data_IF_485758653191
#
_entry.id   IF_485758653191
#
_cell.length_a   1.000
_cell.length_b   1.000
_cell.length_c   1.000
_cell.angle_alpha   90.00
_cell.angle_beta   90.00
_cell.angle_gamma   90.00
#
_symmetry.space_group_name_H-M   'P 1'
#
loop_
_entity.id
_entity.type
_entity.pdbx_description
1 polymer ?
#
# COMPACT_ATOMS: atom_id res chain seq x y z
N UNK A 1 -15.40 30.01 10.32
CA UNK A 1 -13.64 30.31 10.47
C UNK A 1 -13.37 28.94 11.28
N UNK A 2 -13.29 28.82 12.74
CA UNK A 2 -13.16 27.86 13.53
C UNK A 2 -14.11 26.39 12.66
N UNK A 3 -14.89 26.58 12.52
CA UNK A 3 -15.63 24.72 11.93
C UNK A 3 -14.84 24.87 10.66
N UNK A 4 -15.17 25.21 9.58
CA UNK A 4 -14.46 25.05 8.38
C UNK A 4 -13.04 24.41 8.55
N UNK A 5 -11.78 25.44 9.27
CA UNK A 5 -10.58 25.65 9.79
C UNK A 5 -10.31 23.34 10.04
N UNK A 6 -11.42 23.07 10.74
CA UNK A 6 -11.05 21.86 11.67
C UNK A 6 -11.71 20.97 10.06
N UNK A 7 -12.54 21.12 9.87
CA UNK A 7 -13.18 20.32 8.06
C UNK A 7 -11.82 20.04 7.65
N UNK A 8 -11.66 20.90 7.03
CA UNK A 8 -10.04 21.46 5.91
C UNK A 8 -9.29 20.33 6.87
N UNK A 9 -8.38 20.57 8.24
CA UNK A 9 -7.83 19.82 8.57
C UNK A 9 -8.18 17.94 8.66
N UNK A 10 -9.17 17.81 8.98
CA UNK A 10 -10.11 16.71 9.32
C UNK A 10 -9.24 16.27 7.49
N UNK A 11 -9.78 16.77 6.55
CA UNK A 11 -9.70 16.26 4.88
C UNK A 11 -8.70 15.66 4.74
N UNK A 12 -7.23 16.66 5.25
CA UNK A 12 -5.80 16.61 4.97
C UNK A 12 -5.20 15.26 5.89
N UNK A 13 -6.28 15.35 6.86
CA UNK A 13 -5.63 14.21 7.71
C UNK A 13 -6.00 12.34 6.96
N UNK A 14 -7.30 12.44 6.76
CA UNK A 14 -7.89 11.35 5.70
C UNK A 14 -7.09 11.09 4.99
N UNK A 15 -6.13 12.06 3.81
CA UNK A 15 -5.94 11.57 2.90
C UNK A 15 -4.30 11.08 3.20
N UNK A 16 -3.96 11.64 4.26
CA UNK A 16 -2.16 10.93 5.16
C UNK A 16 -2.36 9.65 5.78
N UNK A 17 -3.80 9.78 6.68
CA UNK A 17 -3.94 8.32 7.21
C UNK A 17 -3.79 7.15 6.18
N UNK A 18 -5.18 7.02 4.91
CA UNK A 18 -4.89 6.46 3.84
C UNK A 18 -3.84 6.50 2.76
N UNK A 19 -2.86 7.42 2.68
CA UNK A 19 -1.58 7.04 2.42
C UNK A 19 -0.44 6.18 2.99
N UNK A 20 -0.89 6.70 4.34
CA UNK A 20 0.39 6.08 5.10
C UNK A 20 -0.16 4.25 5.87
N UNK A 21 -1.40 3.50 4.81
CA UNK A 21 -1.73 2.57 4.63
C UNK A 21 -0.73 1.99 3.61
N UNK A 22 -0.24 2.90 2.72
CA UNK A 22 0.12 2.24 1.20
C UNK A 22 1.11 2.95 0.72
N UNK A 23 2.45 1.56 0.91
CA UNK A 23 3.72 1.68 0.76
C UNK A 23 4.27 1.86 -0.51
N UNK A 24 3.61 1.46 -1.62
CA UNK A 24 4.19 2.11 -3.05
C UNK A 24 3.93 3.27 -3.59
N UNK A 25 3.05 3.63 -2.98
CA UNK A 25 1.97 5.00 -3.45
C UNK A 25 1.15 4.40 -4.53
N UNK A 26 0.00 5.37 -4.60
CA UNK A 26 -1.58 5.17 -5.36
C UNK A 26 -1.32 5.94 -6.34
N UNK A 27 -2.15 6.11 -7.31
CA UNK A 27 -2.19 6.97 -8.30
C UNK A 27 -3.77 7.53 -7.96
N UNK A 28 -3.06 9.14 -8.44
CA UNK A 28 -3.81 10.10 -8.04
C UNK A 28 -5.45 9.57 -8.44
N UNK A 29 -5.96 9.13 -9.52
CA UNK A 29 -7.63 8.84 -9.72
C UNK A 29 -7.73 7.87 -8.82
N UNK A 30 -6.97 6.88 -8.43
CA UNK A 30 -7.78 5.80 -7.52
C UNK A 30 -7.59 6.55 -6.04
N UNK A 31 -6.66 7.01 -5.67
CA UNK A 31 -7.08 7.79 -4.02
C UNK A 31 -7.62 8.73 -3.86
N UNK A 32 -7.97 9.92 -5.27
CA UNK A 32 -9.78 10.57 -5.46
C UNK A 32 -11.16 9.46 -4.88
N UNK A 33 -11.13 8.34 -6.20
CA UNK A 33 -11.61 7.34 -5.97
C UNK A 33 -12.37 6.88 -4.04
N UNK A 34 -10.86 6.84 -3.58
CA UNK A 34 -11.14 6.23 -2.58
C UNK A 34 -11.88 7.20 -1.61
N UNK A 35 -11.07 8.23 -1.53
CA UNK A 35 -11.48 9.52 -0.51
C UNK A 35 -13.11 10.13 -1.01
N UNK A 36 -13.31 10.26 -2.40
CA UNK A 36 -14.69 10.51 -2.60
C UNK A 36 -16.02 9.60 -1.94
N UNK A 37 -15.84 8.09 -2.44
CA UNK A 37 -16.43 7.30 -1.47
C UNK A 37 -16.56 7.41 -0.07
N UNK A 38 -15.36 7.47 1.07
CA UNK A 38 -15.73 7.52 2.13
C UNK A 38 -16.28 9.40 2.33
N UNK A 39 -16.03 10.30 1.83
CA UNK A 39 -15.95 11.57 2.62
C UNK A 39 -16.77 12.45 0.73
N UNK A 40 -17.88 13.01 1.26
CA UNK A 40 -18.56 13.58 0.16
C UNK A 40 -17.55 14.98 -0.22
N UNK A 41 -16.75 14.88 -1.21
CA UNK A 41 -15.41 15.69 -1.74
C UNK A 41 -15.24 15.29 -3.15
N UNK A 42 -15.54 16.35 -3.89
CA UNK A 42 -15.53 17.22 -5.61
C UNK A 42 -14.02 16.97 -5.87
N UNK A 43 -13.31 16.52 -7.32
CA UNK A 43 -12.40 16.37 -7.75
C UNK A 43 -11.54 17.63 -7.71
N UNK A 44 -12.04 19.12 -8.04
CA UNK A 44 -11.27 20.14 -7.54
C UNK A 44 -10.64 20.84 -6.13
N UNK A 45 -11.78 20.21 -5.48
CA UNK A 45 -11.09 20.15 -4.06
C UNK A 45 -10.32 19.41 -3.09
N UNK A 46 -10.50 18.12 -3.82
CA UNK A 46 -8.91 17.15 -3.57
C UNK A 46 -7.97 17.32 -4.29
N UNK A 47 -7.97 17.81 -5.53
CA UNK A 47 -6.78 18.83 -6.15
C UNK A 47 -6.51 19.99 -5.12
N UNK A 48 -7.20 20.75 -4.60
CA UNK A 48 -6.64 21.75 -3.97
C UNK A 48 -5.98 21.55 -2.40
N UNK A 49 -6.80 20.01 -1.43
CA UNK A 49 -5.55 19.27 -0.49
C UNK A 49 -4.60 18.66 -1.32
N UNK A 50 -4.22 17.87 -2.39
CA UNK A 50 -3.23 17.58 -2.59
C UNK A 50 -2.40 18.60 -2.58
N UNK A 51 -2.11 19.34 -3.74
CA UNK A 51 -1.43 20.57 -3.56
C UNK A 51 -1.26 20.99 -2.49
N UNK A 52 -1.92 21.65 -1.50
CA UNK A 52 -1.60 21.85 -0.30
C UNK A 52 -0.80 20.75 0.91
N UNK A 53 -0.85 19.43 0.56
CA UNK A 53 -0.30 18.94 1.33
C UNK A 53 1.33 18.78 0.76
N UNK A 54 1.26 18.36 -0.91
CA UNK A 54 2.56 18.70 -1.56
C UNK A 54 3.58 19.91 -1.08
N UNK A 55 2.86 20.73 -1.18
CA UNK A 55 3.52 22.46 -0.54
C UNK A 55 4.01 22.32 0.55
N UNK A 56 3.43 21.74 1.58
CA UNK A 56 3.92 21.27 3.05
C UNK A 56 4.80 19.85 2.70
N UNK A 57 5.44 19.56 2.19
CA UNK A 57 6.31 18.52 2.19
C UNK A 57 5.66 17.60 3.33
N UNK A 58 4.42 17.32 2.66
CA UNK A 58 3.76 15.81 3.71
C UNK A 58 3.50 14.81 2.69
N UNK A 59 2.86 14.90 1.39
CA UNK A 59 3.10 13.74 0.54
C UNK A 59 3.79 13.89 -0.77
N UNK A 60 4.31 13.39 -1.78
CA UNK A 60 5.17 13.65 -2.75
C UNK A 60 4.49 13.35 -3.98
N UNK A 61 4.65 13.53 -5.02
CA UNK A 61 4.83 12.33 -6.42
C UNK A 61 5.96 12.15 -7.29
N UNK A 62 5.91 11.08 -7.68
CA UNK A 62 6.67 10.04 -8.44
C UNK A 62 5.94 9.85 -10.04
N UNK A 63 6.06 9.28 -10.54
CA UNK A 63 6.48 9.13 -12.15
C UNK A 63 6.85 7.44 -11.89
N UNK A 64 5.80 6.47 -12.35
CA UNK A 64 6.05 5.13 -12.51
C UNK A 64 5.39 4.65 -14.28
N UNK A 65 6.04 4.07 -14.95
CA UNK A 65 5.41 3.48 -16.52
C UNK A 65 4.45 4.97 -16.84
N UNK A 66 4.90 6.07 -16.91
CA UNK A 66 4.26 6.92 -17.71
C UNK A 66 3.36 7.24 -17.16
N UNK A 67 2.74 6.83 -15.14
CA UNK A 67 2.00 6.98 -14.34
C UNK A 67 2.43 7.92 -13.59
N UNK A 68 1.40 8.64 -12.74
CA UNK A 68 1.76 9.51 -11.84
C UNK A 68 1.21 8.59 -10.08
N UNK A 69 1.78 8.98 -9.37
CA UNK A 69 1.63 8.28 -8.06
C UNK A 69 2.11 9.30 -7.25
N UNK A 70 1.02 9.12 -5.96
CA UNK A 70 1.38 9.70 -4.48
C UNK A 70 2.00 9.33 -3.24
N UNK A 71 2.69 9.37 -2.86
CA UNK A 71 3.25 8.73 -1.70
C UNK A 71 3.23 9.72 -0.40
N UNK A 72 2.74 9.07 0.60
CA UNK A 72 3.46 9.69 2.07
C UNK A 72 4.88 9.65 2.12
N UNK A 73 5.14 11.21 2.69
CA UNK A 73 6.70 11.91 3.22
C UNK A 73 6.82 10.79 4.52
N UNK A 74 8.31 10.95 5.14
CA UNK A 74 8.50 11.18 6.17
C UNK A 74 7.87 11.99 6.94
N UNK A 75 7.88 13.08 6.76
CA UNK A 75 7.26 14.77 7.50
C UNK A 75 5.60 14.13 7.51
N UNK A 76 5.39 13.82 6.45
CA UNK A 76 3.65 13.45 6.73
C UNK A 76 3.28 12.57 7.40
N UNK A 77 4.14 11.16 7.70
CA UNK A 77 4.16 10.36 8.84
C UNK A 77 4.04 10.64 10.15
N UNK A 78 5.14 11.80 10.55
CA UNK A 78 4.99 12.63 12.00
C UNK A 78 3.96 13.46 11.49
N UNK A 79 3.58 13.86 10.88
CA UNK A 79 2.55 14.99 11.28
C UNK A 79 1.28 14.50 11.39
N UNK A 80 1.01 12.65 10.13
CA UNK A 80 -0.34 12.13 11.03
C UNK A 80 -0.14 11.83 12.36
N UNK A 81 0.87 11.06 12.61
CA UNK A 81 1.00 10.67 14.76
C UNK A 81 0.32 11.90 15.29
N UNK A 82 0.50 13.29 15.02
CA UNK A 82 0.44 14.50 15.92
C UNK A 82 -0.70 14.64 15.48
N UNK A 83 -1.85 14.49 14.39
CA UNK A 83 -2.75 14.93 13.84
C UNK A 83 -3.99 13.89 13.75
N UNK A 84 -3.39 12.63 14.45
CA UNK A 84 -4.48 11.48 13.80
C UNK A 84 -5.87 11.86 14.86
N UNK A 85 -6.30 12.46 15.81
CA UNK A 85 -7.18 12.48 16.94
C UNK A 85 -7.83 13.52 15.86
N UNK A 86 -7.97 13.84 15.15
CA UNK A 86 -8.99 14.81 14.40
C UNK A 86 -9.79 13.96 13.46
N UNK A 87 -9.24 12.64 13.21
CA UNK A 87 -9.95 11.71 12.38
C UNK A 87 -10.86 11.12 12.77
N UNK A 88 -12.46 11.79 12.40
CA UNK A 88 -13.63 10.74 13.41
C UNK A 88 -13.70 9.22 13.34
N UNK A 89 -14.02 8.83 14.08
CA UNK A 89 -13.65 7.39 14.18
C UNK A 89 -14.61 6.39 13.15
N UNK A 90 -15.87 7.12 13.09
CA UNK A 90 -16.66 6.45 12.13
C UNK A 90 -16.21 6.99 10.64
N UNK A 91 -15.54 7.87 10.54
CA UNK A 91 -15.20 8.66 9.26
C UNK A 91 -13.80 7.37 8.37
N UNK A 92 -12.99 6.86 10.04
CA UNK A 92 -12.02 6.23 9.65
C UNK A 92 -12.47 5.01 9.34
N UNK A 93 -13.69 4.05 10.32
CA UNK A 93 -13.99 3.35 10.04
C UNK A 93 -14.76 2.76 8.59
N UNK A 94 -15.05 3.66 7.93
CA UNK A 94 -15.89 4.25 6.47
C UNK A 94 -14.76 4.04 5.36
N UNK A 95 -13.51 4.97 5.47
CA UNK A 95 -12.24 4.72 4.71
C UNK A 95 -11.55 3.47 5.01
N UNK A 96 -11.81 2.45 5.80
CA UNK A 96 -10.89 1.36 6.23
C UNK A 96 -11.74 0.30 5.33
N UNK A 97 -12.89 0.27 5.09
CA UNK A 97 -14.35 -0.73 4.34
C UNK A 97 -13.86 -0.29 2.80
N UNK A 98 -14.17 0.57 2.68
CA UNK A 98 -13.65 1.08 0.96
C UNK A 98 -12.42 0.98 0.90
N UNK A 99 -11.75 1.21 1.77
CA UNK A 99 -10.15 1.17 1.32
C UNK A 99 -9.49 -0.61 0.86
N UNK A 100 -10.15 -1.44 1.72
CA UNK A 100 -10.48 -2.95 1.37
C UNK A 100 -11.04 -3.32 0.25
N UNK A 101 -12.23 -3.05 -0.25
CA UNK A 101 -12.88 -3.06 -1.09
C UNK A 101 -12.04 -3.15 -2.31
N UNK A 102 -11.68 -1.17 -2.38
CA UNK A 102 -11.02 -0.73 -3.45
C UNK A 102 -9.50 -1.04 -3.86
N UNK A 103 -9.05 -1.40 -2.81
CA UNK A 103 -7.73 -2.02 -2.95
C UNK A 103 -7.97 -3.61 -3.14
N UNK A 104 -9.22 -4.45 -2.81
CA UNK A 104 -9.61 -5.83 -3.36
C UNK A 104 -9.75 -5.35 -4.89
N UNK A 105 -10.10 -4.95 -5.65
CA UNK A 105 -10.66 -4.60 -7.07
C UNK A 105 -9.24 -3.94 -7.77
N UNK A 106 -7.93 -3.19 -6.79
CA UNK A 106 -6.83 -3.06 -7.78
C UNK A 106 -5.78 -4.25 -7.86
N UNK A 107 -6.02 -4.81 -6.57
CA UNK A 107 -6.03 -6.17 -6.73
C UNK A 107 -6.44 -7.13 -7.93
N UNK A 108 -7.35 -6.99 -8.61
CA UNK A 108 -7.83 -7.47 -9.58
C UNK A 108 -7.23 -7.07 -11.10
N UNK A 109 -6.44 -5.87 -10.80
CA UNK A 109 -5.45 -5.33 -11.84
C UNK A 109 -3.99 -5.92 -12.14
N UNK A 110 -3.54 -6.88 -10.88
CA UNK A 110 -2.38 -7.06 -10.71
C UNK A 110 -2.71 -8.87 -10.24
N UNK A 111 -2.14 -9.73 -11.19
CA UNK A 111 -3.00 -11.00 -10.45
C UNK A 111 -2.08 -11.79 -9.76
N UNK A 112 -2.28 -11.84 -8.56
CA UNK A 112 -1.70 -12.24 -7.56
C UNK A 112 -2.02 -14.16 -7.70
N UNK A 113 -0.65 -14.75 -8.27
CA UNK A 113 -0.84 -16.09 -8.36
C UNK A 113 -0.24 -16.68 -7.77
N UNK A 114 -0.82 -18.05 -6.94
CA UNK A 114 0.04 -18.84 -6.54
C UNK A 114 -0.03 -20.40 -7.19
N UNK A 115 0.83 -20.69 -7.51
CA UNK A 115 0.99 -22.52 -7.88
C UNK A 115 1.06 -23.53 -7.07
N UNK A 116 0.29 -24.40 -7.09
CA UNK A 116 0.56 -25.82 -5.88
C UNK A 116 1.05 -27.07 -6.59
N UNK A 117 2.48 -27.07 -6.37
CA UNK A 117 2.61 -28.42 -6.98
C UNK A 117 3.05 -29.41 -6.46
N UNK A 118 2.53 -30.50 -5.96
CA UNK A 118 2.32 -31.38 -5.05
C UNK A 118 3.80 -32.08 -5.36
N UNK A 119 4.82 -32.08 -4.72
CA UNK A 119 6.29 -33.35 -5.28
C UNK A 119 6.22 -34.54 -4.75
N UNK A 120 5.04 -34.87 -3.04
CA UNK A 120 4.92 -35.86 -2.87
C UNK A 120 3.92 -35.95 -1.59
N UNK A 121 3.54 -36.67 -0.95
CA UNK A 121 2.91 -36.93 0.31
C UNK A 121 2.74 -36.24 1.10
N UNK A 122 3.87 -35.75 1.51
CA UNK A 122 4.17 -34.92 2.37
C UNK A 122 4.46 -33.14 2.29
N UNK A 123 5.31 -33.56 1.10
CA UNK A 123 5.90 -32.41 0.25
C UNK A 123 5.74 -31.27 -1.02
N UNK A 124 5.70 -29.98 -0.82
CA UNK A 124 4.75 -29.32 -1.18
C UNK A 124 5.65 -28.13 -2.06
N UNK A 125 5.91 -27.74 -2.99
CA UNK A 125 6.12 -26.69 -3.59
C UNK A 125 5.40 -25.64 -4.13
N UNK A 126 5.08 -24.20 -3.22
CA UNK A 126 4.53 -23.28 -3.61
C UNK A 126 5.05 -22.02 -4.60
N UNK A 127 4.64 -21.69 -5.55
CA UNK A 127 5.34 -20.74 -6.20
C UNK A 127 4.29 -19.65 -6.12
N UNK A 128 4.97 -18.12 -5.33
CA UNK A 128 4.24 -17.24 -5.36
C UNK A 128 4.52 -16.26 -6.15
N UNK A 129 3.93 -15.57 -6.94
CA UNK A 129 4.15 -14.38 -8.12
C UNK A 129 3.77 -13.25 -7.64
N UNK A 130 4.00 -12.19 -8.58
CA UNK A 130 3.30 -10.75 -8.72
C UNK A 130 3.62 -11.08 -10.52
N UNK A 131 2.08 -10.53 -10.98
CA UNK A 131 2.05 -10.54 -12.66
C UNK A 131 1.46 -9.36 -12.48
N UNK A 132 2.14 -7.97 -13.58
CA UNK A 132 1.60 -7.09 -14.12
C UNK A 132 1.70 -7.06 -15.14
N UNK A 133 1.17 -6.62 -16.30
CA UNK A 133 0.80 -6.28 -17.73
C UNK A 133 0.88 -7.67 -18.51
N UNK A 134 0.97 -8.49 -17.67
CA UNK A 134 0.92 -9.90 -18.15
C UNK A 134 2.80 -10.37 -18.06
N UNK A 135 3.01 -9.68 -17.48
CA UNK A 135 4.47 -10.34 -17.47
C UNK A 135 5.12 -10.37 -15.95
N UNK A 136 5.68 -11.05 -15.32
CA UNK A 136 6.09 -12.03 -13.79
C UNK A 136 7.52 -10.90 -13.71
N UNK A 137 6.35 -9.66 -12.73
CA UNK A 137 7.90 -9.38 -11.79
C UNK A 137 8.36 -9.75 -10.94
N UNK A 138 7.68 -10.39 -10.43
CA UNK A 138 8.78 -11.12 -9.00
C UNK A 138 7.85 -12.94 -9.24
N UNK A 139 8.95 -13.71 -8.71
CA UNK A 139 9.17 -15.11 -8.39
C UNK A 139 9.34 -15.59 -7.64
N UNK A 140 8.94 -16.31 -6.12
CA UNK A 140 9.24 -16.47 -5.04
C UNK A 140 8.85 -17.68 -5.22
N UNK A 141 9.60 -19.91 -4.98
CA UNK A 141 9.27 -20.80 -4.59
C UNK A 141 9.83 -20.92 -3.39
N UNK A 142 9.08 -21.04 -2.36
CA UNK A 142 9.28 -21.98 -1.18
C UNK A 142 8.44 -23.23 -0.98
N UNK A 143 9.51 -24.01 -0.22
CA UNK A 143 9.17 -25.47 0.62
C UNK A 143 8.17 -25.45 1.60
N UNK A 144 6.91 -26.75 1.72
CA UNK A 144 6.47 -26.66 2.98
C UNK A 144 5.61 -28.59 3.21
N UNK A 145 6.59 -28.81 4.07
CA UNK A 145 6.44 -29.90 4.89
C UNK A 145 4.76 -30.36 5.31
N UNK A 146 4.14 -29.79 4.96
CA UNK A 146 2.38 -30.23 4.80
C UNK A 146 1.91 -29.47 4.25
N UNK A 147 0.40 -29.96 4.17
CA UNK A 147 -0.57 -29.50 3.17
C UNK A 147 -1.44 -28.13 3.85
N UNK A 148 -1.19 -28.50 4.96
CA UNK A 148 -1.92 -26.97 6.08
C UNK A 148 -0.86 -25.94 6.09
N UNK A 149 0.83 -25.89 6.14
CA UNK A 149 1.70 -25.41 5.88
C UNK A 149 1.45 -24.59 4.67
N UNK A 150 1.62 -25.14 3.58
CA UNK A 150 2.00 -24.98 2.25
C UNK A 150 0.00 -24.10 2.08
N UNK A 151 -0.79 -24.95 2.39
CA UNK A 151 -2.21 -23.23 1.97
C UNK A 151 -2.05 -22.38 3.05
N UNK A 152 -1.20 -22.36 4.10
CA UNK A 152 -0.82 -21.16 5.36
C UNK A 152 -0.30 -20.40 4.68
N UNK A 153 0.90 -20.74 4.17
CA UNK A 153 1.69 -19.86 3.25
C UNK A 153 0.89 -19.22 1.65
N UNK A 154 0.21 -20.06 1.19
CA UNK A 154 -0.32 -19.20 -0.29
C UNK A 154 -1.46 -18.47 -0.09
N UNK A 155 -2.44 -18.92 1.31
CA UNK A 155 -3.33 -17.91 1.37
C UNK A 155 -2.80 -16.20 1.98
N UNK A 156 -1.56 -16.32 3.14
CA UNK A 156 -0.79 -15.61 3.36
C UNK A 156 -0.03 -14.42 2.46
N UNK A 157 0.11 -15.47 1.36
CA UNK A 157 0.53 -14.64 -0.42
C UNK A 157 -0.79 -14.19 -0.75
N UNK A 158 -1.66 -14.70 -1.34
CA UNK A 158 -3.01 -14.03 -1.66
C UNK A 158 -3.52 -12.88 -1.08
N UNK A 159 -3.44 -13.05 0.92
CA UNK A 159 -3.88 -11.77 1.29
C UNK A 159 -2.61 -10.57 1.51
N UNK A 160 -1.31 -10.76 1.26
CA UNK A 160 -0.52 -9.61 1.85
C UNK A 160 0.72 -9.69 0.98
N UNK A 161 0.36 -9.84 -0.49
CA UNK A 161 1.68 -9.93 -1.57
C UNK A 161 1.80 -8.64 -1.65
N UNK A 162 1.35 -7.68 -1.66
CA UNK A 162 1.74 -6.13 -1.92
C UNK A 162 2.38 -5.29 -0.61
N UNK A 163 2.45 -6.25 0.44
CA UNK A 163 3.39 -5.72 1.56
C UNK A 163 4.58 -6.53 1.76
N UNK A 164 4.74 -8.17 1.53
CA UNK A 164 5.51 -8.82 1.73
C UNK A 164 6.37 -8.73 0.56
N UNK A 165 6.17 -8.56 -0.97
CA UNK A 165 7.13 -8.02 -1.60
C UNK A 165 8.14 -7.02 -1.84
N UNK A 166 7.51 -5.84 -1.25
CA UNK A 166 8.58 -4.89 -1.23
C UNK A 166 9.66 -5.40 0.26
N UNK A 167 9.23 -5.98 0.73
CA UNK A 167 9.90 -6.13 2.56
C UNK A 167 11.05 -7.29 1.95
N UNK A 168 10.62 -8.62 1.19
CA UNK A 168 11.38 -9.33 0.33
C UNK A 168 12.50 -8.85 -0.62
N UNK A 169 12.22 -7.78 -1.53
CA UNK A 169 12.78 -7.42 -2.55
C UNK A 169 13.90 -6.66 -1.77
N UNK A 170 13.70 -5.54 -0.35
CA UNK A 170 14.41 -4.74 0.20
C UNK A 170 15.63 -5.62 1.12
N UNK A 171 14.70 -6.87 1.69
CA UNK A 171 16.03 -8.23 2.63
C UNK A 171 16.88 -8.50 1.32
N UNK A 172 16.40 -8.74 -0.21
CA UNK A 172 17.38 -9.01 -1.05
C UNK A 172 18.18 -8.20 -1.47
N UNK A 173 18.40 -6.54 -1.34
CA UNK A 173 18.90 -5.92 -2.15
C UNK A 173 19.73 -5.02 -1.07
N UNK A 174 20.12 -5.76 0.69
CA UNK A 174 20.17 -5.24 1.55
C UNK A 174 21.80 -5.55 1.43
N UNK A 175 22.80 -5.17 0.65
CA UNK A 175 24.39 -5.27 1.22
C UNK A 175 24.79 -4.80 2.50
N UNK A 176 25.11 -5.91 3.16
CA UNK A 176 25.59 -5.63 4.36
C UNK A 176 27.47 -5.64 3.89
N UNK A 177 27.39 -4.31 3.12
CA UNK A 177 29.00 -3.98 2.88
C UNK A 177 29.58 -2.99 3.32
N UNK A 178 29.94 -2.54 4.64
CA UNK A 178 30.48 -1.69 5.33
C UNK A 178 30.62 -2.22 6.75
N UNK A 179 31.56 -2.96 7.02
CA UNK A 179 32.15 -2.84 8.61
C UNK A 179 33.62 -3.57 8.52
N UNK A 180 34.88 -2.66 8.14
CA UNK A 180 35.55 -2.63 8.63
C UNK A 180 36.58 -3.56 8.41
N UNK A 181 37.05 -3.10 7.30
CA UNK A 181 39.36 -3.65 7.22
C UNK A 181 39.70 -2.18 7.51
N UNK A 182 40.21 -2.22 8.43
CA UNK A 182 41.47 -0.84 8.91
C UNK A 182 41.73 -1.99 9.86
N UNK A 183 43.04 -2.52 9.57
CA UNK A 183 44.15 -3.40 10.22
C UNK A 183 45.27 -3.48 9.12
#
# INVERSE_FOLDING_TARGET
MEQQNKELAEDKVLILYLLNKIFDGIKNDNLYKIVSSSKDINYFYFQELIADLMSANLICSFEQDEESFIKITTEGKNALELTKSLLPGLLKLKADTIFKEENSNIVEESSVVTEFIPKDENNYTITCKIVEQNETIFEVSVYAASREKAKQISDNWKSNATTLYPQILELLSNNKDGANINE
#
